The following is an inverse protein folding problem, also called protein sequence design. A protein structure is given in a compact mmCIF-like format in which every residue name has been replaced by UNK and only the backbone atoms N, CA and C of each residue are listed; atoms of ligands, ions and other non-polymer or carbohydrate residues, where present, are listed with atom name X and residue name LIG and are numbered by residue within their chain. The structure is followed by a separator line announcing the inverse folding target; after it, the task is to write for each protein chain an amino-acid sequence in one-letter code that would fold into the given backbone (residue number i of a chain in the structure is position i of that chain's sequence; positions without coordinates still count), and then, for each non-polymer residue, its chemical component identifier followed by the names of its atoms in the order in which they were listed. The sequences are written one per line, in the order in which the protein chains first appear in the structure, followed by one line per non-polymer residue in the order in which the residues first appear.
data_IF_103677665349
#
_entry.id   IF_103677665349
#
_cell.length_a   1.000
_cell.length_b   1.000
_cell.length_c   1.000
_cell.angle_alpha   90.00
_cell.angle_beta   90.00
_cell.angle_gamma   90.00
#
_symmetry.space_group_name_H-M   'P 1'
#
loop_
_entity.id
_entity.type
_entity.pdbx_description
1 polymer ?
#
# COMPACT_ATOMS: atom_id res chain seq x y z
N UNK A 1 39.08 4.29 -67.91
CA UNK A 1 37.52 5.09 -69.31
C UNK A 1 36.44 4.74 -68.24
N UNK A 2 35.84 5.82 -67.87
CA UNK A 2 34.27 5.87 -67.90
C UNK A 2 34.18 5.71 -69.62
N UNK A 3 32.78 5.09 -69.99
CA UNK A 3 31.52 5.99 -70.02
C UNK A 3 30.58 5.48 -69.18
N UNK A 4 28.63 6.05 -68.29
CA UNK A 4 27.89 7.06 -69.14
C UNK A 4 27.05 6.05 -69.84
N UNK A 5 25.90 5.43 -69.44
CA UNK A 5 24.77 6.66 -69.24
C UNK A 5 23.61 5.55 -68.86
N UNK A 6 22.51 5.75 -68.03
CA UNK A 6 20.97 6.37 -68.77
C UNK A 6 20.05 6.61 -67.30
N UNK A 7 19.47 7.47 -67.76
CA UNK A 7 17.84 7.74 -66.98
C UNK A 7 17.28 7.09 -67.46
N UNK A 8 16.24 6.80 -66.45
CA UNK A 8 15.00 7.35 -66.87
C UNK A 8 13.38 7.17 -65.82
N UNK A 9 13.19 8.12 -65.49
CA UNK A 9 12.08 8.27 -64.75
C UNK A 9 10.54 7.36 -65.28
N UNK A 10 9.75 6.97 -64.50
CA UNK A 10 8.60 6.57 -64.69
C UNK A 10 7.74 6.55 -62.74
N UNK A 11 6.48 7.60 -62.83
CA UNK A 11 5.75 7.89 -61.95
C UNK A 11 4.98 6.76 -61.03
N UNK A 12 4.94 6.62 -60.24
CA UNK A 12 3.68 6.10 -59.29
C UNK A 12 3.64 7.02 -58.11
N UNK A 13 1.82 7.78 -57.77
CA UNK A 13 2.14 8.57 -56.93
C UNK A 13 0.77 7.72 -56.31
N UNK A 14 0.50 7.23 -55.64
CA UNK A 14 -0.62 7.08 -54.47
C UNK A 14 -0.15 7.46 -53.20
N UNK A 15 -1.31 8.39 -52.46
CA UNK A 15 -0.76 8.78 -50.90
C UNK A 15 -0.69 8.21 -49.88
N UNK A 16 0.25 8.75 -48.93
CA UNK A 16 0.03 8.03 -47.35
C UNK A 16 -0.83 9.45 -46.64
N UNK A 17 -1.27 9.16 -46.01
CA UNK A 17 -2.26 9.94 -45.21
C UNK A 17 -1.26 10.97 -44.09
N UNK A 18 -1.09 12.01 -44.32
CA UNK A 18 -0.46 12.86 -43.37
C UNK A 18 -1.52 13.11 -42.15
N UNK A 19 -0.27 13.52 -40.91
CA UNK A 19 -0.85 13.32 -39.57
C UNK A 19 -1.50 14.77 -39.42
N UNK A 20 -2.15 14.52 -38.93
CA UNK A 20 -2.85 16.07 -38.54
C UNK A 20 -2.01 17.22 -37.67
N UNK A 21 -1.84 18.10 -38.82
CA UNK A 21 -1.23 19.41 -38.09
C UNK A 21 -2.90 20.30 -37.14
N UNK A 22 -2.27 20.04 -35.95
CA UNK A 22 -3.11 21.52 -34.90
C UNK A 22 -3.35 21.42 -33.51
N UNK A 23 -1.84 21.14 -32.53
CA UNK A 23 -2.03 20.85 -31.68
C UNK A 23 -2.06 22.56 -31.46
N UNK A 24 -2.88 23.40 -31.05
CA UNK A 24 -2.50 25.03 -30.22
C UNK A 24 -2.13 24.57 -28.90
N UNK A 25 -1.18 25.07 -28.94
CA UNK A 25 -0.51 25.05 -27.59
C UNK A 25 -1.05 25.24 -26.56
N UNK A 26 -1.02 24.16 -25.48
CA UNK A 26 -1.23 24.48 -24.27
C UNK A 26 -0.32 25.21 -23.28
N UNK A 27 -0.63 26.47 -23.40
CA UNK A 27 0.49 27.32 -22.78
C UNK A 27 0.32 26.36 -21.24
N UNK A 28 1.25 25.80 -20.94
CA UNK A 28 1.89 24.90 -19.45
C UNK A 28 1.39 26.20 -18.53
N UNK A 29 0.61 26.56 -17.80
CA UNK A 29 0.64 26.90 -16.73
C UNK A 29 0.87 25.62 -15.39
N UNK A 30 2.08 25.90 -15.56
CA UNK A 30 3.24 25.38 -14.52
C UNK A 30 2.91 25.67 -13.35
N UNK A 31 1.89 24.97 -12.47
CA UNK A 31 1.42 25.74 -11.20
C UNK A 31 2.96 25.41 -10.44
N UNK A 32 3.70 26.47 -9.79
CA UNK A 32 4.70 26.58 -8.86
C UNK A 32 4.06 26.74 -7.58
N UNK A 33 3.31 25.27 -7.23
CA UNK A 33 3.24 25.53 -6.09
C UNK A 33 3.89 24.38 -5.47
N UNK A 34 5.74 24.25 -6.12
CA UNK A 34 6.34 23.67 -5.16
C UNK A 34 6.20 24.49 -3.98
N UNK A 35 6.39 23.78 -2.54
CA UNK A 35 6.56 24.13 -1.53
C UNK A 35 8.20 23.42 -1.08
N UNK A 36 9.29 24.48 -1.53
CA UNK A 36 10.91 24.29 -1.66
C UNK A 36 11.28 23.89 -0.06
N UNK A 37 11.37 22.34 0.40
CA UNK A 37 11.57 21.76 1.44
C UNK A 37 13.32 21.82 0.84
N UNK A 38 14.36 22.56 1.89
CA UNK A 38 15.90 22.14 1.92
C UNK A 38 16.00 20.81 2.15
N UNK A 39 16.65 19.96 1.27
CA UNK A 39 16.95 18.52 1.29
C UNK A 39 17.67 17.78 2.67
N UNK A 40 17.82 16.96 3.18
CA UNK A 40 18.44 16.62 4.28
C UNK A 40 20.21 16.62 3.79
N UNK A 41 20.70 17.31 4.83
CA UNK A 41 22.65 17.33 4.78
C UNK A 41 23.20 15.78 4.64
N UNK A 42 22.32 14.97 5.27
CA UNK A 42 23.41 13.80 5.29
C UNK A 42 22.87 13.11 4.03
N UNK A 43 24.06 12.50 3.26
CA UNK A 43 24.54 12.00 2.53
C UNK A 43 23.37 10.87 1.96
N UNK A 44 23.35 9.34 3.01
CA UNK A 44 22.14 8.68 2.75
C UNK A 44 20.65 9.03 2.81
N UNK A 45 20.49 9.97 4.09
CA UNK A 45 19.18 10.75 4.18
C UNK A 45 18.84 10.99 2.44
N UNK A 46 19.76 12.08 2.16
CA UNK A 46 19.49 12.76 1.01
C UNK A 46 18.81 11.73 -0.19
N UNK A 47 20.06 10.87 0.06
CA UNK A 47 19.50 9.74 -1.53
C UNK A 47 18.41 9.42 -1.36
N UNK A 48 17.66 9.04 0.12
CA UNK A 48 16.16 8.80 0.22
C UNK A 48 15.40 9.71 -0.39
N UNK A 49 15.15 10.79 0.58
CA UNK A 49 14.88 12.60 -0.24
C UNK A 49 14.10 12.07 -1.35
N UNK A 50 15.64 12.34 -2.50
CA UNK A 50 15.33 12.39 -3.76
C UNK A 50 14.56 11.36 -4.69
N UNK A 51 14.58 10.48 -4.41
CA UNK A 51 14.32 8.92 -4.58
C UNK A 51 12.32 8.68 -4.37
N UNK A 52 11.87 9.38 -3.15
CA UNK A 52 10.83 9.34 -2.53
C UNK A 52 9.84 10.59 -2.40
N UNK A 53 10.51 11.78 -2.10
CA UNK A 53 10.22 12.93 -1.78
C UNK A 53 9.24 13.52 -2.68
N UNK A 54 9.81 13.51 -4.38
CA UNK A 54 8.96 14.31 -5.86
C UNK A 54 8.00 13.15 -5.70
N UNK A 55 7.35 12.04 -5.87
CA UNK A 55 6.31 11.24 -5.55
C UNK A 55 5.54 11.96 -4.65
N UNK A 56 5.80 11.96 -3.25
CA UNK A 56 5.00 12.21 -2.20
C UNK A 56 4.51 13.88 -2.83
N UNK A 57 5.33 14.68 -2.50
CA UNK A 57 4.95 16.29 -3.31
C UNK A 57 4.16 16.31 -4.61
N UNK A 58 4.14 15.29 -5.49
CA UNK A 58 3.23 15.18 -6.75
C UNK A 58 1.77 14.47 -6.42
N UNK A 59 1.53 13.52 -5.72
CA UNK A 59 0.39 13.33 -4.49
C UNK A 59 -0.36 14.55 -4.13
N UNK A 60 0.28 15.20 -3.41
CA UNK A 60 0.17 16.09 -2.25
C UNK A 60 -0.11 17.50 -3.36
N UNK A 61 0.18 17.44 -3.77
CA UNK A 61 -0.07 18.75 -5.43
C UNK A 61 -1.33 18.27 -5.85
N UNK A 62 -1.48 17.40 -6.44
CA UNK A 62 -2.49 16.48 -7.08
C UNK A 62 -3.77 16.48 -6.59
N UNK A 63 -3.88 16.60 -4.68
CA UNK A 63 -4.90 15.64 -4.47
C UNK A 63 -5.52 17.28 -4.52
N UNK A 64 -4.72 18.50 -4.55
CA UNK A 64 -5.58 19.98 -4.41
C UNK A 64 -6.38 20.04 -3.24
N UNK A 65 -5.95 19.46 -2.23
CA UNK A 65 -6.89 19.71 -0.86
C UNK A 65 -6.04 19.92 0.12
N UNK A 66 -4.86 20.36 0.02
CA UNK A 66 -4.07 20.91 1.01
C UNK A 66 -3.41 22.18 0.61
N UNK A 67 -3.27 22.95 1.65
CA UNK A 67 -2.63 24.53 2.02
C UNK A 67 -0.89 24.10 1.52
N UNK A 68 -0.40 25.32 1.06
CA UNK A 68 0.89 24.85 1.51
C UNK A 68 1.47 24.93 2.40
N UNK A 69 0.98 25.71 3.64
CA UNK A 69 1.58 25.11 5.02
C UNK A 69 1.58 23.75 5.02
N UNK A 70 -0.23 23.23 4.77
CA UNK A 70 -0.11 21.94 5.76
C UNK A 70 0.95 21.04 4.56
N UNK A 71 1.06 21.02 3.28
CA UNK A 71 2.18 20.17 2.82
C UNK A 71 3.88 20.60 3.25
N UNK A 72 4.35 21.67 3.47
CA UNK A 72 5.41 22.42 4.35
C UNK A 72 5.41 21.45 5.54
N UNK A 73 4.41 21.43 6.63
CA UNK A 73 4.91 20.63 7.09
C UNK A 73 4.36 19.19 7.09
N UNK A 74 4.09 18.63 6.44
CA UNK A 74 3.92 17.27 6.14
C UNK A 74 5.60 16.58 5.45
N UNK A 75 5.81 17.55 4.54
CA UNK A 75 7.04 17.36 3.63
C UNK A 75 8.38 17.53 4.88
N UNK A 76 8.41 18.09 5.74
CA UNK A 76 9.56 18.15 6.77
C UNK A 76 9.15 17.29 7.70
N UNK A 77 8.15 16.66 8.26
CA UNK A 77 8.10 15.48 9.13
C UNK A 77 8.55 14.28 8.05
N UNK A 78 8.16 14.21 6.96
CA UNK A 78 8.62 13.25 5.83
C UNK A 78 10.23 13.48 5.94
N UNK A 79 10.50 14.60 5.98
CA UNK A 79 12.45 15.04 6.16
C UNK A 79 12.69 14.34 6.85
N UNK A 80 12.39 14.53 8.29
CA UNK A 80 13.63 14.99 9.47
C UNK A 80 12.58 13.71 10.08
N UNK A 81 11.89 13.01 10.09
CA UNK A 81 11.97 11.45 10.69
C UNK A 81 11.33 10.57 9.99
N UNK A 82 10.57 10.53 8.79
CA UNK A 82 10.67 9.24 8.00
C UNK A 82 12.14 9.01 7.10
N UNK A 83 12.42 9.58 6.62
CA UNK A 83 13.84 9.34 6.17
C UNK A 83 14.84 8.77 6.70
N UNK A 84 15.11 9.55 7.60
CA UNK A 84 15.88 8.72 8.72
C UNK A 84 15.90 7.40 9.29
N UNK A 85 14.58 7.26 8.79
CA UNK A 85 14.07 5.67 9.41
C UNK A 85 14.72 4.62 8.48
N UNK A 86 14.90 5.08 7.25
CA UNK A 86 14.84 3.91 5.68
C UNK A 86 16.00 2.83 5.91
N UNK A 87 17.12 3.74 6.70
CA UNK A 87 18.44 2.98 6.84
C UNK A 87 19.46 2.74 5.62
N UNK A 88 20.38 2.35 5.75
CA UNK A 88 21.49 2.34 4.89
C UNK A 88 21.29 2.22 3.37
N UNK A 89 21.08 3.19 2.11
CA UNK A 89 20.72 3.05 1.06
C UNK A 89 21.99 1.84 -0.09
N UNK A 90 20.75 1.18 -0.49
CA UNK A 90 21.79 0.76 -1.84
C UNK A 90 23.26 0.91 -1.91
N UNK A 91 23.99 -0.32 -3.10
CA UNK A 91 24.04 -1.35 -2.71
C UNK A 91 24.48 -1.96 -1.54
N UNK A 92 24.73 -0.50 -0.22
CA UNK A 92 25.45 -0.88 0.82
C UNK A 92 24.77 -2.11 2.12
N UNK A 93 23.12 -1.58 1.87
CA UNK A 93 21.83 -1.84 2.74
C UNK A 93 22.08 -3.70 2.85
N UNK A 94 21.89 -4.37 4.02
CA UNK A 94 22.40 -5.62 4.18
C UNK A 94 21.07 -6.56 3.76
N UNK A 95 19.75 -5.68 4.38
CA UNK A 95 18.63 -5.98 4.43
C UNK A 95 17.93 -5.22 2.85
N UNK A 96 16.92 -6.24 2.19
CA UNK A 96 16.19 -5.61 1.28
C UNK A 96 14.84 -5.11 2.22
N UNK A 97 14.10 -3.99 2.35
CA UNK A 97 13.07 -3.56 2.34
C UNK A 97 12.03 -5.01 1.98
N UNK A 98 10.70 -4.96 2.74
CA UNK A 98 9.51 -5.69 2.42
C UNK A 98 8.26 -5.11 2.22
N UNK A 99 7.86 -3.76 2.54
CA UNK A 99 6.98 -3.21 2.25
C UNK A 99 6.35 -3.20 1.26
N UNK A 100 7.06 -3.04 -0.04
CA UNK A 100 6.90 -3.15 -1.57
C UNK A 100 7.64 -4.39 -2.22
N UNK A 101 6.81 -4.76 -3.57
CA UNK A 101 7.18 -5.77 -4.18
C UNK A 101 8.64 -5.84 -4.84
N UNK A 102 8.76 -4.46 -5.23
CA UNK A 102 10.01 -3.93 -5.68
C UNK A 102 11.76 -3.54 -4.33
N UNK A 103 10.67 -3.78 -2.96
CA UNK A 103 11.72 -3.37 -2.28
C UNK A 103 12.22 -1.84 -1.57
N UNK A 104 11.35 -1.26 -2.15
CA UNK A 104 10.81 0.19 -1.76
C UNK A 104 10.23 -0.09 -0.12
N UNK A 105 11.12 1.08 0.09
CA UNK A 105 10.79 1.20 1.98
C UNK A 105 9.44 2.32 2.00
N UNK A 106 9.37 2.80 0.84
CA UNK A 106 8.21 4.22 0.93
C UNK A 106 6.95 3.42 -0.32
N UNK A 107 6.05 4.15 0.52
CA UNK A 107 4.69 3.56 -0.13
C UNK A 107 3.58 4.50 -0.02
N UNK A 108 3.68 6.26 -0.86
CA UNK A 108 2.49 6.47 -0.82
C UNK A 108 0.89 6.48 -1.52
N UNK A 109 0.04 6.45 -1.05
CA UNK A 109 -1.42 5.80 -1.21
C UNK A 109 -2.48 7.36 -1.40
N UNK A 110 -3.59 7.16 -2.49
CA UNK A 110 -4.73 8.13 -2.56
C UNK A 110 -5.82 7.67 -2.11
N UNK A 111 -6.55 8.13 -1.02
CA UNK A 111 -7.97 7.21 -0.77
C UNK A 111 -8.76 8.27 -1.20
N UNK A 112 -9.28 7.54 -2.13
CA UNK A 112 -11.38 8.21 -2.84
C UNK A 112 -12.25 7.68 -2.10
N UNK A 113 -13.29 8.31 -1.48
CA UNK A 113 -14.59 7.94 -1.78
C UNK A 113 -15.54 9.50 -1.45
N UNK A 114 -17.03 9.12 -1.58
CA UNK A 114 -17.59 9.82 -1.94
C UNK A 114 -17.49 10.93 -1.05
N UNK A 115 -17.71 12.62 -1.41
CA UNK A 115 -17.64 13.49 -0.68
C UNK A 115 -16.78 13.94 0.07
N UNK A 116 -15.39 13.38 -0.39
CA UNK A 116 -14.39 13.62 0.15
C UNK A 116 -13.11 13.81 -0.78
N UNK A 117 -12.16 15.02 -1.06
CA UNK A 117 -11.38 15.60 -2.03
C UNK A 117 -9.85 14.42 -2.07
N UNK A 118 -10.18 13.41 -1.81
CA UNK A 118 -9.03 12.35 -1.58
C UNK A 118 -7.89 12.47 -0.90
N UNK A 119 -7.53 11.93 -0.05
CA UNK A 119 -6.35 12.06 1.39
C UNK A 119 -5.59 11.54 0.96
N UNK A 120 -4.31 11.99 0.75
CA UNK A 120 -2.89 11.58 0.58
C UNK A 120 -2.62 10.82 1.72
N UNK A 121 -1.90 9.41 1.87
CA UNK A 121 -1.20 8.81 2.89
C UNK A 121 0.08 8.26 2.48
N UNK A 122 0.87 7.80 3.52
CA UNK A 122 1.62 6.84 2.99
C UNK A 122 2.09 6.19 4.05
N UNK A 123 2.85 4.73 3.68
CA UNK A 123 2.95 3.65 4.77
C UNK A 123 4.86 3.68 4.54
N UNK A 124 5.62 3.45 5.50
CA UNK A 124 7.07 3.04 5.70
C UNK A 124 7.43 1.88 6.61
N UNK A 125 8.53 1.37 5.80
CA UNK A 125 9.30 0.58 6.81
C UNK A 125 10.56 0.73 7.20
N UNK A 126 10.59 1.18 8.80
CA UNK A 126 11.44 1.99 9.25
C UNK A 126 12.74 0.55 9.75
N UNK A 127 14.06 0.57 9.11
CA UNK A 127 14.98 -0.31 8.85
C UNK A 127 15.91 -0.02 10.06
N UNK A 128 16.21 1.49 10.27
CA UNK A 128 17.41 1.90 10.89
C UNK A 128 18.75 1.91 10.37
N UNK A 129 19.95 2.20 11.04
CA UNK A 129 21.21 1.72 10.32
C UNK A 129 21.33 0.72 10.77
N UNK A 130 21.48 -0.13 11.80
CA UNK A 130 21.78 -1.53 12.27
C UNK A 130 21.05 -2.66 11.40
N UNK A 131 20.05 -2.44 10.79
CA UNK A 131 18.92 -3.11 10.09
C UNK A 131 20.68 -4.40 9.12
N UNK A 132 20.03 -5.94 10.05
CA UNK A 132 20.42 -6.78 9.42
C UNK A 132 21.85 -7.06 9.75
N UNK A 133 22.69 -6.06 11.13
CA UNK A 133 24.11 -6.70 11.36
C UNK A 133 23.32 -8.01 12.59
N UNK A 134 24.50 -8.37 13.24
CA UNK A 134 24.25 -9.40 14.26
C UNK A 134 23.37 -9.21 14.99
N UNK A 135 23.40 -8.23 15.73
CA UNK A 135 22.41 -7.30 16.69
C UNK A 135 20.37 -7.29 16.45
N UNK A 136 20.70 -6.60 15.48
CA UNK A 136 19.51 -6.17 14.91
C UNK A 136 19.47 -7.17 13.31
N UNK A 137 19.37 -8.42 13.73
CA UNK A 137 18.89 -9.76 12.05
C UNK A 137 17.78 -9.37 11.57
N UNK A 138 16.43 -8.51 12.13
CA UNK A 138 15.54 -8.26 11.48
C UNK A 138 14.70 -6.79 11.22
N UNK A 139 16.09 -6.29 11.63
CA UNK A 139 15.65 -4.60 12.00
C UNK A 139 14.15 -4.30 12.35
N UNK A 140 14.23 -4.51 13.95
CA UNK A 140 13.30 -4.71 14.65
C UNK A 140 13.63 -3.79 15.89
N UNK A 141 14.81 -3.39 15.98
CA UNK A 141 15.45 -2.35 17.04
C UNK A 141 14.52 -0.92 16.73
N UNK A 142 14.67 -0.51 15.94
CA UNK A 142 14.26 1.10 15.18
C UNK A 142 12.85 1.38 16.12
N UNK A 143 12.16 0.35 16.05
CA UNK A 143 10.79 0.35 16.18
C UNK A 143 10.38 0.73 17.75
N UNK A 144 11.65 0.51 18.58
CA UNK A 144 11.18 1.10 19.77
C UNK A 144 12.00 2.26 19.84
N UNK A 145 12.93 2.10 19.40
CA UNK A 145 13.48 3.61 19.43
C UNK A 145 12.66 5.04 18.68
N UNK A 146 11.84 4.59 17.63
CA UNK A 146 11.04 5.78 17.25
C UNK A 146 10.00 6.52 18.22
N UNK A 147 9.82 5.31 18.92
CA UNK A 147 8.52 5.34 20.11
C UNK A 147 8.43 7.28 20.42
N UNK A 148 9.47 8.16 20.89
CA UNK A 148 9.39 9.59 21.68
C UNK A 148 8.93 10.03 20.65
N UNK A 149 9.92 10.18 19.02
CA UNK A 149 9.62 10.53 18.17
C UNK A 149 8.15 10.76 17.11
N UNK A 150 7.37 10.06 17.55
CA UNK A 150 6.38 9.71 16.76
C UNK A 150 4.96 9.99 17.86
N UNK A 151 5.54 10.28 19.13
CA UNK A 151 4.55 11.02 20.09
C UNK A 151 4.85 12.37 20.02
N UNK A 152 5.65 12.98 19.11
CA UNK A 152 5.86 14.26 19.03
C UNK A 152 5.22 15.07 17.91
N UNK A 153 5.60 13.96 16.59
CA UNK A 153 5.02 14.42 15.37
C UNK A 153 4.25 14.07 15.17
N UNK A 154 3.19 12.98 15.68
CA UNK A 154 1.69 12.37 15.36
C UNK A 154 0.36 13.76 16.00
N UNK A 155 -0.14 13.39 14.85
CA UNK A 155 -1.50 14.21 15.72
C UNK A 155 -2.40 12.99 16.72
N UNK A 156 -3.04 13.52 17.73
CA UNK A 156 -3.86 13.24 18.68
C UNK A 156 -3.46 11.28 18.84
N UNK A 157 -2.13 11.34 19.22
CA UNK A 157 -1.60 9.95 19.49
C UNK A 157 -1.43 9.39 20.90
N UNK A 158 -1.83 7.99 20.73
CA UNK A 158 -1.55 7.26 21.73
C UNK A 158 -0.48 5.81 21.47
N UNK A 159 0.15 5.46 22.04
CA UNK A 159 0.64 4.21 21.89
C UNK A 159 0.72 3.37 23.06
N UNK A 160 -0.81 3.28 24.27
CA UNK A 160 -0.29 2.23 24.48
C UNK A 160 -0.73 1.04 24.01
N UNK A 161 -1.56 0.64 22.92
CA UNK A 161 -1.81 -0.30 22.20
C UNK A 161 -0.37 -0.61 21.79
N UNK A 162 0.37 -0.09 20.94
CA UNK A 162 1.26 -0.06 20.19
C UNK A 162 2.69 -0.62 20.82
N UNK A 163 3.28 -0.18 22.21
CA UNK A 163 4.04 -0.95 22.76
C UNK A 163 3.52 -2.07 23.56
N UNK A 164 2.46 -2.22 23.90
CA UNK A 164 2.20 -3.92 24.36
C UNK A 164 2.44 -4.82 22.80
N UNK A 165 1.60 -4.43 21.82
CA UNK A 165 2.24 -5.48 20.41
C UNK A 165 3.82 -5.44 20.43
N UNK A 166 4.56 -4.45 20.37
CA UNK A 166 5.86 -4.22 20.58
C UNK A 166 6.44 -5.34 21.45
N UNK A 167 6.26 -5.18 22.82
CA UNK A 167 6.66 -5.71 24.03
C UNK A 167 6.20 -7.38 23.83
N UNK A 168 5.28 -7.76 23.41
CA UNK A 168 4.39 -9.13 23.04
C UNK A 168 4.79 -9.82 21.73
N UNK A 169 5.32 -9.06 20.47
CA UNK A 169 5.54 -9.25 19.00
C UNK A 169 7.12 -9.32 18.63
N UNK A 170 7.62 -8.09 19.41
CA UNK A 170 9.41 -8.01 18.69
C UNK A 170 9.92 -9.20 19.84
N UNK A 171 10.67 -9.74 18.75
CA UNK A 171 11.65 -11.23 19.16
C UNK A 171 12.51 -10.61 19.98
N UNK A 172 13.17 -10.80 20.97
CA UNK A 172 14.13 -11.41 22.02
C UNK A 172 15.29 -12.04 21.02
N UNK A 173 16.54 -11.28 21.19
CA UNK A 173 17.62 -12.18 20.88
C UNK A 173 17.81 -13.53 20.71
N UNK A 174 17.41 -14.25 21.79
CA UNK A 174 16.95 -15.65 21.65
C UNK A 174 16.04 -16.61 21.27
N UNK A 175 15.04 -15.60 21.06
CA UNK A 175 13.56 -15.26 19.90
C UNK A 175 14.00 -15.34 18.48
N UNK A 176 15.02 -15.00 18.05
CA UNK A 176 15.56 -14.21 17.20
C UNK A 176 16.57 -15.53 16.48
N UNK A 177 17.12 -16.19 17.20
CA UNK A 177 18.03 -17.09 16.97
C UNK A 177 17.14 -18.46 16.98
N UNK A 178 15.98 -18.31 17.16
CA UNK A 178 14.65 -19.63 17.11
C UNK A 178 14.22 -19.22 15.94
N UNK A 179 14.05 -18.25 15.49
CA UNK A 179 13.05 -17.76 14.58
C UNK A 179 13.83 -18.12 13.12
N UNK A 180 15.41 -18.15 13.77
CA UNK A 180 16.23 -18.49 12.17
C UNK A 180 16.42 -19.93 12.10
N UNK A 181 16.66 -20.26 13.06
CA UNK A 181 16.55 -22.35 12.88
C UNK A 181 15.11 -22.64 12.33
N UNK A 182 14.18 -21.87 12.83
CA UNK A 182 12.76 -22.70 12.21
C UNK A 182 12.00 -22.24 10.91
N UNK A 183 13.08 -20.84 10.27
CA UNK A 183 12.51 -20.36 9.39
C UNK A 183 12.97 -21.52 8.28
N UNK A 184 12.15 -20.99 7.10
CA UNK A 184 12.47 -22.43 5.61
C UNK A 184 14.09 -21.51 5.01
N UNK A 185 14.81 -21.97 4.69
CA UNK A 185 16.15 -21.53 4.40
C UNK A 185 16.02 -20.41 3.20
N UNK A 186 15.22 -20.80 2.48
CA UNK A 186 14.99 -19.41 1.05
C UNK A 186 14.74 -18.16 1.86
N UNK A 187 13.89 -18.06 2.99
CA UNK A 187 13.20 -16.98 3.55
C UNK A 187 14.27 -16.13 4.28
N UNK A 188 14.70 -15.03 3.99
CA UNK A 188 15.72 -14.18 4.25
C UNK A 188 15.61 -13.17 5.65
N UNK A 189 14.42 -12.74 5.64
CA UNK A 189 13.74 -11.74 6.17
C UNK A 189 12.11 -11.84 6.69
N UNK A 190 11.43 -11.29 7.12
CA UNK A 190 9.81 -10.99 7.90
C UNK A 190 10.31 -9.68 8.33
N UNK A 191 8.97 -9.12 7.87
CA UNK A 191 8.97 -7.57 8.69
C UNK A 191 8.59 -8.14 9.99
N UNK A 192 8.33 -6.90 11.00
CA UNK A 192 8.29 -6.45 12.63
C UNK A 192 6.81 -5.12 12.40
N UNK A 193 7.47 -3.95 11.94
CA UNK A 193 6.71 -3.13 11.82
C UNK A 193 6.67 -2.51 10.41
N UNK A 194 5.46 -2.04 9.93
CA UNK A 194 5.55 -1.10 8.92
C UNK A 194 4.60 0.44 9.67
N UNK A 195 4.82 1.52 9.27
CA UNK A 195 4.37 2.95 10.12
C UNK A 195 3.43 3.38 9.10
N UNK A 196 2.33 3.75 9.33
CA UNK A 196 1.63 4.90 8.48
C UNK A 196 1.32 5.86 8.48
N UNK A 197 1.10 6.75 7.75
CA UNK A 197 0.32 8.26 7.65
C UNK A 197 -0.75 8.50 7.44
N UNK A 198 -2.34 8.76 7.71
CA UNK A 198 -3.17 9.77 7.33
C UNK A 198 -3.12 10.94 7.34
N UNK A 199 -2.46 11.34 6.42
CA UNK A 199 -2.45 13.37 6.36
C UNK A 199 -3.88 13.59 6.20
N UNK A 200 -4.40 14.13 7.12
CA UNK A 200 -5.60 14.68 6.94
C UNK A 200 -5.82 15.94 7.23
N UNK A 201 -5.94 17.13 6.04
CA UNK A 201 -5.27 18.07 6.16
C UNK A 201 -4.28 18.72 6.97
N UNK A 202 -4.61 19.43 7.88
CA UNK A 202 -2.58 19.65 8.94
C UNK A 202 -2.52 18.42 9.50
N UNK A 203 -3.77 17.72 10.19
CA UNK A 203 -3.22 16.04 10.88
C UNK A 203 -2.62 15.28 10.58
N UNK A 204 -1.69 14.39 10.85
CA UNK A 204 -1.30 13.53 10.66
C UNK A 204 -1.47 12.17 11.94
N UNK A 205 -2.04 11.41 11.13
CA UNK A 205 -2.93 10.23 12.12
C UNK A 205 -1.98 9.17 11.81
N UNK A 206 -1.42 8.56 13.09
CA UNK A 206 -0.20 7.55 12.85
C UNK A 206 -0.40 5.96 12.80
N UNK A 207 -0.65 5.42 12.23
CA UNK A 207 -1.01 3.59 12.24
C UNK A 207 0.32 2.76 12.19
N UNK A 208 -0.03 1.67 12.90
CA UNK A 208 1.09 0.82 12.65
C UNK A 208 0.90 -0.84 12.71
N UNK A 209 1.79 -1.55 11.71
CA UNK A 209 1.47 -2.67 11.21
C UNK A 209 2.60 -3.39 11.32
N UNK A 210 1.93 -4.48 12.44
CA UNK A 210 3.03 -5.38 13.49
C UNK A 210 2.42 -6.92 13.12
N UNK A 211 3.90 -7.48 12.90
CA UNK A 211 3.93 -8.45 12.25
C UNK A 211 4.00 -10.04 13.60
N UNK A 212 3.21 -11.14 13.70
CA UNK A 212 3.42 -11.58 14.67
C UNK A 212 4.43 -13.11 14.10
N UNK A 213 4.70 -13.02 13.04
CA UNK A 213 5.51 -13.93 12.06
C UNK A 213 6.60 -14.30 11.92
N UNK A 214 7.64 -14.00 13.21
CA UNK A 214 8.83 -14.07 13.68
C UNK A 214 8.80 -14.54 15.14
N UNK A 215 7.68 -14.34 16.04
CA UNK A 215 7.00 -14.49 16.65
C UNK A 215 6.66 -16.28 16.55
N UNK A 216 5.92 -16.50 15.65
CA UNK A 216 5.19 -17.97 15.34
C UNK A 216 6.58 -18.61 15.59
N UNK A 217 7.65 -18.35 13.78
CA UNK A 217 8.95 -19.45 14.17
C UNK A 217 9.88 -19.05 15.42
N UNK A 218 9.91 -18.37 16.52
CA UNK A 218 10.27 -18.59 17.96
C UNK A 218 9.96 -19.65 18.32
N UNK A 219 8.38 -19.54 18.27
CA UNK A 219 7.39 -20.04 19.54
C UNK A 219 6.59 -21.50 18.80
N UNK A 220 6.49 -21.34 17.24
CA UNK A 220 5.78 -22.40 17.31
C UNK A 220 4.36 -22.19 17.45
N UNK A 221 3.55 -20.97 18.03
CA UNK A 221 2.07 -20.46 17.88
C UNK A 221 2.10 -20.17 16.36
N UNK A 222 0.82 -20.35 16.52
CA UNK A 222 -0.26 -19.83 14.73
C UNK A 222 0.21 -18.60 14.99
N UNK A 223 0.54 -17.58 13.90
CA UNK A 223 -0.21 -16.56 13.59
C UNK A 223 -1.36 -16.01 13.87
N UNK A 224 -2.45 -17.01 14.16
CA UNK A 224 -3.74 -16.34 13.81
C UNK A 224 -4.03 -16.86 15.92
N UNK A 225 -3.41 -17.31 16.70
CA UNK A 225 -3.36 -17.84 17.51
C UNK A 225 -2.63 -16.59 18.45
N UNK A 226 -1.78 -15.92 18.18
CA UNK A 226 -0.93 -15.55 18.20
C UNK A 226 -1.64 -13.77 18.07
N UNK A 227 -2.01 -13.87 17.11
CA UNK A 227 -3.27 -12.10 16.77
C UNK A 227 -4.60 -12.07 17.80
N UNK A 228 -5.45 -13.17 17.42
CA UNK A 228 -6.40 -13.53 18.31
C UNK A 228 -6.82 -13.52 19.95
N UNK A 229 -5.52 -14.18 20.31
CA UNK A 229 -5.45 -14.07 21.91
C UNK A 229 -5.09 -12.91 22.85
N UNK A 230 -4.04 -11.96 22.07
CA UNK A 230 -3.56 -10.66 22.26
C UNK A 230 -4.61 -9.56 22.13
N UNK A 231 -5.59 -9.41 20.98
CA UNK A 231 -6.70 -8.97 20.90
C UNK A 231 -7.33 -8.35 22.15
N UNK A 232 -8.03 -9.39 22.64
CA UNK A 232 -8.79 -8.93 23.80
C UNK A 232 -8.14 -8.71 25.25
N UNK A 233 -6.66 -9.24 25.11
CA UNK A 233 -6.00 -8.52 26.11
C UNK A 233 -5.35 -7.00 26.36
N UNK A 234 -5.66 -6.76 25.21
CA UNK A 234 -4.73 -5.29 25.09
C UNK A 234 -5.71 -4.35 25.99
N UNK A 235 -4.63 -3.38 26.58
CA UNK A 235 -5.23 -2.22 27.58
C UNK A 235 -5.10 -0.62 27.73
N UNK A 236 -5.91 -0.02 27.83
CA UNK A 236 -7.43 -0.18 27.74
C UNK A 236 -8.03 -1.07 26.83
N UNK A 237 -9.40 -0.92 26.95
CA UNK A 237 -10.32 -1.49 25.68
C UNK A 237 -10.49 -2.92 24.58
N UNK A 238 -9.64 -3.59 25.23
CA UNK A 238 -9.07 -4.93 24.06
C UNK A 238 -10.13 -5.67 24.07
N UNK A 239 -10.79 -5.38 25.14
CA UNK A 239 -11.98 -6.36 25.84
C UNK A 239 -13.39 -6.30 25.23
N UNK A 240 -14.04 -5.27 24.42
CA UNK A 240 -14.42 -4.75 23.92
C UNK A 240 -14.07 -5.07 22.63
N UNK A 241 -13.42 -5.39 22.11
CA UNK A 241 -12.91 -5.87 20.66
C UNK A 241 -13.26 -7.79 20.20
N UNK A 242 -13.30 -8.48 21.98
CA UNK A 242 -13.56 -9.57 21.90
C UNK A 242 -14.23 -10.56 20.77
N UNK A 243 -15.33 -9.90 20.92
CA UNK A 243 -16.97 -10.01 20.28
C UNK A 243 -16.41 -10.35 18.36
N UNK A 244 -16.14 -9.60 17.97
CA UNK A 244 -15.60 -9.27 16.83
C UNK A 244 -14.57 -9.81 16.46
N UNK A 245 -13.62 -10.21 17.28
CA UNK A 245 -12.23 -10.81 17.28
C UNK A 245 -12.24 -12.39 16.98
N UNK A 246 -13.82 -13.17 17.93
CA UNK A 246 -13.70 -14.84 17.91
C UNK A 246 -15.19 -14.78 16.56
N UNK A 247 -15.43 -13.77 16.02
CA UNK A 247 -16.05 -14.16 14.81
C UNK A 247 -15.51 -14.27 13.78
N UNK A 248 -14.28 -13.27 13.48
CA UNK A 248 -13.44 -13.38 12.44
C UNK A 248 -12.48 -14.47 12.57
N UNK A 249 -12.04 -14.93 13.74
CA UNK A 249 -11.06 -16.05 13.81
C UNK A 249 -12.27 -17.66 13.82
N UNK A 250 -13.38 -17.57 13.57
CA UNK A 250 -14.27 -18.54 13.62
C UNK A 250 -14.40 -19.05 12.08
N UNK A 251 -14.40 -17.40 11.21
CA UNK A 251 -14.49 -17.74 9.97
C UNK A 251 -13.56 -18.14 9.09
N UNK A 252 -12.30 -17.27 9.50
CA UNK A 252 -10.88 -17.50 8.89
C UNK A 252 -10.48 -19.21 9.00
N UNK A 253 -10.72 -20.23 10.53
CA UNK A 253 -10.53 -21.13 10.25
C UNK A 253 -11.98 -22.53 9.35
N UNK A 254 -12.27 -21.91 8.82
CA UNK A 254 -13.43 -23.02 7.86
C UNK A 254 -13.65 -22.07 6.37
N UNK A 255 -12.86 -21.00 6.14
CA UNK A 255 -13.29 -19.94 5.10
C UNK A 255 -12.62 -21.07 3.96
N UNK A 256 -13.51 -21.20 2.23
CA UNK A 256 -13.36 -22.14 1.45
C UNK A 256 -11.59 -22.11 1.12
N UNK A 257 -11.15 -20.81 0.63
CA UNK A 257 -10.05 -20.00 0.32
C UNK A 257 -8.79 -20.09 1.19
N UNK A 258 -7.94 -20.92 1.65
CA UNK A 258 -7.15 -20.49 3.05
C UNK A 258 -7.01 -19.14 2.58
N UNK A 259 -6.83 -18.54 4.27
CA UNK A 259 -6.62 -16.76 4.26
C UNK A 259 -6.01 -16.61 5.66
N UNK A 260 -4.16 -17.04 5.38
CA UNK A 260 -3.65 -17.00 6.48
C UNK A 260 -3.30 -15.57 7.00
N UNK A 261 -3.29 -15.55 8.39
CA UNK A 261 -3.20 -14.24 9.28
C UNK A 261 -1.57 -13.86 9.00
N UNK A 262 -1.31 -12.50 8.41
CA UNK A 262 -0.14 -12.06 8.35
C UNK A 262 0.49 -11.11 8.90
N UNK A 263 -0.80 -10.18 9.81
CA UNK A 263 -0.28 -8.97 10.62
C UNK A 263 -1.39 -8.21 11.01
N UNK A 264 -1.49 -7.56 11.98
CA UNK A 264 -2.03 -6.38 12.57
C UNK A 264 -1.67 -5.32 12.34
N UNK A 265 -3.00 -4.09 12.18
CA UNK A 265 -2.58 -3.25 12.08
C UNK A 265 -3.58 -2.43 13.58
N UNK A 266 -3.13 -1.34 14.12
CA UNK A 266 -3.78 -0.54 15.10
C UNK A 266 -3.68 1.02 14.57
N UNK A 267 -4.98 1.40 14.88
CA UNK A 267 -5.08 2.95 15.06
C UNK A 267 -4.40 3.73 16.05
N UNK A 268 -3.22 4.63 15.75
CA UNK A 268 -2.46 5.10 17.33
C UNK A 268 -2.72 5.96 17.88
N UNK A 269 -4.16 6.08 18.27
CA UNK A 269 -4.86 6.87 18.66
C UNK A 269 -5.70 6.87 20.06
N UNK A 270 -6.67 7.10 20.74
CA UNK A 270 -7.00 7.22 22.16
C UNK A 270 -7.17 5.71 22.00
N UNK A 271 -7.31 4.77 22.69
CA UNK A 271 -8.30 3.52 22.45
C UNK A 271 -8.96 3.33 22.86
N UNK A 272 -10.32 4.00 23.37
CA UNK A 272 -11.84 4.23 22.87
C UNK A 272 -12.61 4.23 21.55
N UNK A 273 -11.32 5.13 20.58
CA UNK A 273 -11.81 5.27 19.13
C UNK A 273 -10.83 4.50 18.56
N UNK A 274 -9.49 3.91 19.10
CA UNK A 274 -9.45 2.84 17.88
C UNK A 274 -9.83 1.47 17.61
N UNK A 275 -9.40 1.47 16.29
CA UNK A 275 -9.57 0.15 15.65
C UNK A 275 -8.32 -0.93 15.44
N UNK A 276 -8.59 -2.53 15.43
CA UNK A 276 -7.36 -3.19 15.24
C UNK A 276 -7.78 -3.71 13.71
N UNK A 277 -6.98 -3.78 13.08
CA UNK A 277 -7.44 -4.57 11.41
C UNK A 277 -6.37 -5.37 11.74
N UNK A 278 -7.26 -7.12 11.49
CA UNK A 278 -6.63 -8.55 11.23
C UNK A 278 -6.09 -8.43 9.78
N UNK A 279 -5.22 -8.62 8.64
CA UNK A 279 -4.83 -8.52 7.59
C UNK A 279 -4.19 -10.17 7.37
N UNK A 280 -5.47 -10.53 6.40
CA UNK A 280 -4.93 -12.32 6.27
C UNK A 280 -5.24 -11.87 4.30
N UNK A 281 -4.59 -13.18 4.04
CA UNK A 281 -4.21 -13.12 2.75
C UNK A 281 -4.44 -14.49 1.65
N UNK A 282 -5.33 -14.68 0.85
CA UNK A 282 -5.81 -15.71 -0.05
C UNK A 282 -4.59 -15.85 -1.25
N UNK A 283 -4.57 -16.94 -1.72
CA UNK A 283 -3.58 -17.29 -2.92
C UNK A 283 -4.50 -16.83 -3.78
N UNK A 284 -5.55 -17.34 -3.86
CA UNK A 284 -6.52 -16.86 -5.41
C UNK A 284 -7.25 -15.41 -5.35
N UNK A 285 -7.12 -14.72 -6.93
CA UNK A 285 -7.79 -12.88 -6.89
C UNK A 285 -8.77 -13.14 -7.30
N UNK A 286 -9.64 -14.83 -7.31
CA UNK A 286 -10.92 -14.32 -8.17
C UNK A 286 -12.36 -13.86 -7.63
N UNK A 287 -13.37 -13.73 -8.23
CA UNK A 287 -14.55 -12.62 -7.46
C UNK A 287 -15.03 -13.52 -6.42
N UNK A 288 -15.20 -15.04 -7.44
CA UNK A 288 -15.54 -15.73 -6.00
C UNK A 288 -15.59 -15.91 -4.57
N UNK A 289 -14.14 -15.66 -4.45
CA UNK A 289 -13.29 -15.62 -3.09
C UNK A 289 -13.69 -14.11 -2.73
N UNK A 290 -13.38 -13.00 -2.99
CA UNK A 290 -14.15 -11.40 -2.75
C UNK A 290 -15.23 -12.28 -2.29
N UNK A 291 -15.91 -12.67 -2.92
CA UNK A 291 -17.76 -12.50 -2.53
C UNK A 291 -17.78 -13.06 -1.30
N UNK A 292 -17.18 -14.70 -1.44
CA UNK A 292 -17.09 -15.20 0.27
C UNK A 292 -16.44 -14.52 1.37
N UNK A 293 -15.20 -14.11 1.08
CA UNK A 293 -14.51 -13.43 1.81
C UNK A 293 -15.53 -11.94 3.04
N UNK A 294 -15.92 -11.36 1.91
CA UNK A 294 -16.44 -9.91 1.88
C UNK A 294 -18.17 -10.06 3.09
N UNK A 295 -18.81 -11.49 2.60
CA UNK A 295 -19.44 -12.25 3.47
C UNK A 295 -19.45 -12.84 4.86
N UNK A 296 -18.33 -13.30 4.86
CA UNK A 296 -17.55 -14.16 5.68
C UNK A 296 -18.70 -14.86 5.97
N UNK A 297 -18.35 -15.65 4.68
CA UNK A 297 -18.74 -16.93 4.17
C UNK A 297 -20.25 -17.24 4.43
N UNK A 298 -20.69 -15.89 4.15
CA UNK A 298 -22.40 -15.72 4.45
C UNK A 298 -23.46 -15.43 6.01
N UNK A 299 -21.78 -15.31 7.23
CA UNK A 299 -22.49 -15.14 7.96
C UNK A 299 -22.74 -13.30 8.42
N UNK A 300 -22.66 -12.66 6.94
CA UNK A 300 -22.20 -10.96 6.87
C UNK A 300 -23.29 -10.68 6.13
N UNK A 301 -24.54 -10.61 5.87
CA UNK A 301 -25.13 -10.18 4.43
C UNK A 301 -25.94 -9.07 4.55
N UNK A 302 -25.82 -7.96 6.05
CA UNK A 302 -26.68 -6.36 5.59
C UNK A 302 -26.25 -5.93 4.33
N UNK A 303 -26.88 -4.66 4.17
CA UNK A 303 -27.36 -4.51 2.83
C UNK A 303 -26.24 -3.24 2.58
N UNK A 304 -25.09 -2.85 3.16
CA UNK A 304 -23.60 -2.65 2.64
C UNK A 304 -22.66 -4.14 2.08
N UNK A 305 -22.71 -5.04 3.12
CA UNK A 305 -22.44 -5.84 2.33
C UNK A 305 -22.07 -6.50 1.00
N UNK A 306 -23.63 -6.68 0.75
CA UNK A 306 -24.40 -7.14 -0.24
C UNK A 306 -24.12 -6.22 -1.22
N UNK A 307 -24.40 -4.86 -1.28
CA UNK A 307 -23.95 -3.85 -2.03
C UNK A 307 -22.36 -3.55 -2.58
N UNK A 308 -21.75 -4.21 -1.40
CA UNK A 308 -20.21 -4.20 -1.93
C UNK A 308 -20.14 -5.24 -2.73
N UNK A 309 -20.58 -6.22 -2.53
CA UNK A 309 -20.08 -7.43 -3.31
C UNK A 309 -20.86 -7.13 -4.92
N UNK A 310 -21.70 -6.38 -5.03
CA UNK A 310 -22.47 -6.27 -6.24
C UNK A 310 -21.79 -4.83 -7.16
N UNK A 311 -21.37 -4.13 -6.59
CA UNK A 311 -20.14 -3.75 -6.56
C UNK A 311 -19.04 -3.81 -7.42
N UNK A 312 -18.22 -4.68 -6.57
CA UNK A 312 -17.05 -5.82 -6.81
C UNK A 312 -17.15 -6.49 -8.23
N UNK A 313 -18.69 -7.05 -8.28
CA UNK A 313 -18.99 -7.68 -9.87
C UNK A 313 -18.65 -7.16 -10.56
N UNK A 314 -18.96 -5.76 -10.94
CA UNK A 314 -18.98 -4.51 -11.93
C UNK A 314 -17.47 -4.18 -12.25
N UNK A 315 -16.50 -4.30 -11.53
CA UNK A 315 -15.09 -3.44 -11.46
C UNK A 315 -14.10 -3.75 -11.49
N UNK A 316 -14.57 -5.51 -10.49
CA UNK A 316 -13.01 -6.34 -9.80
C UNK A 316 -12.14 -6.81 -11.40
N UNK A 317 -13.15 -7.27 -12.70
CA UNK A 317 -12.19 -7.42 -14.08
C UNK A 317 -11.06 -6.38 -13.80
N UNK A 318 -11.68 -5.03 -13.91
CA UNK A 318 -10.58 -3.89 -14.40
C UNK A 318 -9.93 -3.64 -13.71
N UNK A 319 -9.92 -4.28 -12.17
CA UNK A 319 -8.93 -4.24 -11.34
C UNK A 319 -7.91 -5.33 -11.66
N UNK A 320 -8.01 -6.32 -12.41
CA UNK A 320 -7.41 -7.40 -12.82
C UNK A 320 -6.40 -7.17 -14.12
N UNK A 321 -7.16 -6.08 -14.50
CA UNK A 321 -6.56 -5.64 -16.06
C UNK A 321 -6.55 -6.65 -17.22
N UNK A 322 -8.98 -7.04 -16.80
CA UNK A 322 -9.17 -8.17 -17.57
C UNK A 322 -10.44 -7.31 -18.38
N UNK A 323 -10.24 -6.19 -19.32
CA UNK A 323 -10.91 -5.15 -19.69
C UNK A 323 -12.43 -6.12 -20.40
N UNK A 324 -12.35 -7.31 -21.01
CA UNK A 324 -13.08 -7.88 -21.64
C UNK A 324 -14.10 -8.32 -20.57
N UNK A 325 -14.37 -8.23 -19.10
CA UNK A 325 -14.74 -9.31 -18.15
C UNK A 325 -13.95 -10.57 -17.85
N UNK A 326 -14.50 -11.02 -16.59
CA UNK A 326 -13.68 -12.17 -16.18
C UNK A 326 -14.38 -13.13 -15.53
N UNK A 327 -13.92 -14.51 -16.04
CA UNK A 327 -15.06 -15.54 -15.13
C UNK A 327 -15.22 -15.44 -13.54
N UNK A 328 -16.19 -15.82 -12.85
CA UNK A 328 -16.37 -15.91 -11.50
C UNK A 328 -15.21 -16.14 -10.60
N UNK A 329 -14.72 -17.66 -11.12
CA UNK A 329 -13.58 -18.57 -10.56
C UNK A 329 -12.28 -18.41 -11.30
N UNK A 330 -12.13 -17.57 -12.23
CA UNK A 330 -11.00 -16.84 -12.86
C UNK A 330 -9.95 -16.53 -12.27
N UNK A 331 -8.17 -16.32 -12.00
CA UNK A 331 -7.55 -15.84 -11.09
C UNK A 331 -6.54 -15.50 -12.38
N UNK A 332 -5.62 -14.34 -11.38
CA UNK A 332 -5.00 -13.77 -12.31
C UNK A 332 -3.40 -14.44 -11.57
N UNK A 333 -2.40 -15.33 -11.86
CA UNK A 333 -1.01 -15.84 -11.39
C UNK A 333 -0.16 -14.46 -11.11
N UNK A 334 0.37 -14.35 -9.93
CA UNK A 334 1.22 -12.89 -10.26
C UNK A 334 2.62 -13.52 -10.92
N UNK A 335 2.95 -12.16 -11.35
CA UNK A 335 4.17 -12.55 -12.16
C UNK A 335 5.73 -13.07 -11.24
N UNK A 336 5.60 -12.79 -10.33
CA UNK A 336 6.64 -13.33 -9.01
C UNK A 336 5.72 -14.57 -8.16
N UNK A 337 5.70 -15.69 -8.33
CA UNK A 337 5.10 -16.42 -7.40
C UNK A 337 5.77 -16.25 -5.74
N UNK A 338 6.95 -16.26 -5.71
CA UNK A 338 7.98 -16.14 -4.97
C UNK A 338 7.72 -14.90 -4.07
N UNK A 339 7.36 -13.98 -4.96
CA UNK A 339 6.97 -12.74 -3.78
C UNK A 339 5.75 -13.43 -2.30
N UNK A 340 6.09 -12.34 -1.37
CA UNK A 340 4.69 -12.46 -0.72
C UNK A 340 3.33 -11.61 -1.19
N UNK A 341 3.36 -10.49 -1.96
CA UNK A 341 2.66 -9.96 -2.62
C UNK A 341 2.16 -10.20 -3.84
N UNK A 342 0.78 -11.22 -3.35
CA UNK A 342 0.31 -11.97 -4.42
C UNK A 342 -1.10 -12.36 -3.77
N UNK A 343 -2.23 -12.69 -4.60
CA UNK A 343 -3.50 -12.82 -4.30
C UNK A 343 -4.38 -11.82 -3.82
N UNK A 344 -5.33 -11.95 -2.96
CA UNK A 344 -5.70 -11.18 -2.17
C UNK A 344 -5.12 -10.84 -0.81
N UNK A 345 -5.03 -9.35 -0.29
CA UNK A 345 -4.48 -9.13 0.99
C UNK A 345 -6.03 -8.27 1.53
N UNK A 346 -6.89 -9.24 2.74
CA UNK A 346 -7.72 -8.71 3.23
C UNK A 346 -7.46 -8.06 4.14
N UNK A 347 -8.06 -6.53 5.00
CA UNK A 347 -7.64 -5.88 5.62
C UNK A 347 -9.63 -6.27 6.74
N UNK A 348 -10.16 -7.09 7.64
CA UNK A 348 -10.52 -7.03 8.56
C UNK A 348 -10.89 -6.11 9.72
N UNK A 349 -11.36 -5.10 9.38
CA UNK A 349 -11.21 -3.84 10.64
C UNK A 349 -12.82 -3.93 12.10
N UNK A 350 -11.97 -4.42 12.89
CA UNK A 350 -12.93 -4.88 14.23
C UNK A 350 -12.80 -3.17 15.54
N UNK A 351 -14.05 -2.81 15.77
CA UNK A 351 -14.59 -2.10 16.08
C UNK A 351 -14.98 -2.33 17.75
N UNK A 352 -15.12 -1.94 18.54
CA UNK A 352 -15.07 -1.91 20.14
C UNK A 352 -16.60 -1.87 20.18
N UNK A 353 -17.42 -3.15 20.76
CA UNK A 353 -18.58 -3.47 20.86
C UNK A 353 -19.67 -3.37 19.69
N UNK A 354 -19.19 -3.30 18.38
CA UNK A 354 -19.94 -3.36 17.05
C UNK A 354 -19.00 -5.17 16.49
N UNK A 355 -20.15 -5.50 16.63
CA UNK A 355 -20.19 -7.63 15.54
C UNK A 355 -19.71 -7.08 14.31
N UNK A 356 -20.46 -6.08 13.49
CA UNK A 356 -20.34 -6.10 11.99
C UNK A 356 -18.76 -5.76 12.05
N UNK A 357 -17.92 -6.82 11.30
CA UNK A 357 -16.46 -6.41 10.35
C UNK A 357 -16.53 -5.53 9.49
N UNK A 358 -15.96 -4.59 9.02
CA UNK A 358 -15.45 -3.96 7.91
C UNK A 358 -14.05 -4.70 7.26
N UNK A 359 -15.12 -4.75 5.69
CA UNK A 359 -13.77 -5.62 5.12
C UNK A 359 -13.04 -4.94 3.73
N UNK A 360 -11.29 -4.69 3.69
CA UNK A 360 -11.32 -4.18 2.63
C UNK A 360 -10.09 -4.90 1.80
N UNK A 361 -10.04 -5.49 0.99
CA UNK A 361 -9.74 -6.50 -0.47
C UNK A 361 -8.16 -5.31 -0.45
N UNK A 362 -7.09 -5.66 -0.69
CA UNK A 362 -6.24 -5.37 -1.52
C UNK A 362 -5.81 -6.36 -2.37
N UNK A 363 -5.20 -5.61 -3.90
CA UNK A 363 -4.57 -6.15 -4.78
C UNK A 363 -3.25 -5.47 -5.64
N UNK A 364 -2.23 -6.51 -5.27
CA UNK A 364 -0.84 -5.96 -5.63
C UNK A 364 -0.81 -5.56 -7.29
N UNK A 365 -1.10 -4.68 -7.93
CA UNK A 365 -1.00 -4.47 -9.45
C UNK A 365 -0.04 -4.37 -9.93
N UNK A 366 0.69 -4.24 -9.30
CA UNK A 366 2.38 -4.38 -10.12
C UNK A 366 2.56 -6.18 -10.06
N UNK A 367 2.29 -6.46 -9.73
CA UNK A 367 2.47 -8.52 -10.08
C UNK A 367 1.31 -8.85 -11.38
N UNK A 368 0.21 -8.00 -11.65
CA UNK A 368 -0.88 -8.61 -12.49
C UNK A 368 -0.83 -7.47 -13.77
N UNK A 369 -1.19 -6.19 -13.57
CA UNK A 369 -1.20 -5.52 -14.22
C UNK A 369 -0.37 -5.02 -15.07
N UNK A 370 -0.82 -4.99 -16.90
CA UNK A 370 0.22 -4.92 -17.87
C UNK A 370 0.80 -4.01 -17.73
N UNK A 371 0.80 -2.90 -17.60
CA UNK A 371 1.70 -1.26 -17.58
C UNK A 371 0.27 -0.58 -16.58
N UNK A 372 1.49 0.55 -15.77
CA UNK A 372 0.66 1.38 -15.00
C UNK A 372 -0.07 2.32 -15.77
N UNK A 373 0.00 2.95 -16.97
CA UNK A 373 -0.36 3.42 -18.06
C UNK A 373 -2.26 2.72 -17.75
N UNK A 374 -1.73 1.59 -18.29
CA UNK A 374 -3.23 1.31 -18.30
C UNK A 374 -3.94 0.55 -17.13
N UNK A 375 -3.15 0.78 -15.95
CA UNK A 375 -3.81 0.55 -14.60
C UNK A 375 -4.54 1.85 -13.93
N UNK A 376 -3.80 2.86 -14.48
CA UNK A 376 -4.36 4.47 -14.45
C UNK A 376 -6.03 4.31 -14.84
N UNK A 377 -5.77 3.88 -16.57
CA UNK A 377 -7.39 4.04 -17.35
C UNK A 377 -8.16 3.66 -16.34
N UNK A 378 -7.63 1.97 -15.86
CA UNK A 378 -8.59 0.88 -15.27
C UNK A 378 -9.11 1.40 -14.07
N UNK A 379 -8.27 1.89 -13.63
CA UNK A 379 -8.84 2.59 -11.71
C UNK A 379 -10.12 3.87 -12.62
N UNK A 380 -9.50 4.43 -13.11
CA UNK A 380 -10.25 5.92 -13.60
C UNK A 380 -11.69 5.12 -13.66
N UNK A 381 -11.95 4.51 -14.80
CA UNK A 381 -12.85 3.64 -15.32
C UNK A 381 -13.58 3.29 -14.27
N UNK A 382 -13.12 2.49 -12.68
CA UNK A 382 -13.67 1.96 -11.47
C UNK A 382 -14.32 2.67 -10.92
N UNK A 383 -13.32 3.89 -10.84
CA UNK A 383 -13.92 5.04 -10.01
C UNK A 383 -15.35 5.62 -10.73
N UNK A 384 -15.54 5.73 -11.79
CA UNK A 384 -16.72 6.25 -12.75
C UNK A 384 -17.66 5.44 -12.34
N UNK A 385 -17.30 3.66 -13.02
CA UNK A 385 -18.57 2.27 -12.30
C UNK A 385 -18.87 2.60 -10.99
N UNK A 386 -18.24 3.22 -9.97
CA UNK A 386 -18.84 3.26 -8.62
C UNK A 386 -19.41 4.42 -8.19
N UNK A 387 -19.26 5.40 -8.70
CA UNK A 387 -20.39 6.74 -9.19
C UNK A 387 -19.10 7.22 -8.11
N UNK A 388 -18.07 7.40 -8.23
CA UNK A 388 -17.16 8.72 -7.31
C UNK A 388 -16.83 9.69 -8.65
N UNK A 389 -16.75 10.82 -8.21
CA UNK A 389 -16.66 11.78 -8.90
C UNK A 389 -14.99 12.25 -9.24
N UNK A 390 -14.09 11.79 -8.57
CA UNK A 390 -12.92 11.84 -8.64
C UNK A 390 -11.79 10.88 -9.67
N UNK A 391 -12.96 10.48 -10.79
CA UNK A 391 -12.06 9.84 -12.09
C UNK A 391 -10.99 10.40 -12.55
N UNK A 392 -11.72 11.78 -13.10
CA UNK A 392 -10.77 12.79 -13.73
C UNK A 392 -9.80 13.15 -13.03
N UNK A 393 -9.46 13.72 -11.42
CA UNK A 393 -8.66 14.08 -10.47
C UNK A 393 -7.52 12.84 -10.39
N UNK A 394 -8.30 11.80 -9.96
CA UNK A 394 -6.81 10.59 -10.28
C UNK A 394 -6.78 11.04 -11.36
N UNK A 395 -6.90 10.64 -12.89
CA UNK A 395 -5.94 10.26 -13.80
C UNK A 395 -5.20 11.11 -14.37
N UNK A 396 -5.36 12.36 -13.89
CA UNK A 396 -4.32 13.75 -13.91
C UNK A 396 -3.74 13.36 -13.12
N UNK A 397 -3.65 13.37 -11.69
CA UNK A 397 -3.03 13.45 -10.74
C UNK A 397 -1.71 12.45 -11.05
N UNK A 398 -2.44 11.06 -11.40
CA UNK A 398 -1.25 9.55 -11.65
C UNK A 398 -0.29 9.88 -12.90
N UNK A 399 -1.05 10.60 -13.59
CA UNK A 399 0.03 10.78 -15.25
C UNK A 399 0.72 11.97 -14.68
N UNK A 400 0.68 12.98 -13.61
CA UNK A 400 1.54 13.48 -13.31
C UNK A 400 2.46 12.88 -12.57
N UNK A 401 2.41 11.90 -11.66
CA UNK A 401 3.19 11.40 -11.23
C UNK A 401 4.53 10.02 -12.21
N UNK A 402 3.67 10.08 -13.02
CA UNK A 402 4.07 9.27 -14.32
C UNK A 402 5.53 10.58 -15.03
N UNK A 403 5.63 11.38 -14.78
CA UNK A 403 6.57 12.66 -15.49
C UNK A 403 7.58 12.75 -14.71
N UNK A 404 7.40 12.22 -13.25
CA UNK A 404 8.63 12.15 -12.75
C UNK A 404 9.87 11.78 -13.19
N UNK A 405 11.25 12.34 -12.94
CA UNK A 405 12.39 11.30 -13.39
C UNK A 405 12.66 10.01 -12.79
N UNK A 406 13.10 9.09 -13.92
CA UNK A 406 13.24 7.44 -13.94
C UNK A 406 12.07 7.20 -13.69
N UNK A 407 11.03 7.29 -13.92
CA UNK A 407 9.64 6.73 -14.38
C UNK A 407 9.67 6.11 -15.76
N UNK A 408 9.26 4.60 -15.78
CA UNK A 408 8.59 3.94 -16.74
C UNK A 408 7.60 3.65 -16.87
N UNK A 409 6.30 4.21 -16.66
CA UNK A 409 5.00 3.84 -16.77
C UNK A 409 4.49 3.23 -18.06
N UNK A 410 5.19 2.68 -19.25
CA UNK A 410 4.79 1.53 -20.36
C UNK A 410 4.60 0.23 -19.34
N UNK A 411 5.76 -0.10 -18.59
CA UNK A 411 5.91 -0.86 -17.55
C UNK A 411 4.51 -1.11 -16.26
N UNK A 412 4.70 -2.26 -15.69
CA UNK A 412 3.94 -2.23 -14.63
C UNK A 412 5.22 -1.68 -13.13
N UNK A 413 4.43 -1.31 -11.93
CA UNK A 413 5.17 -0.96 -10.87
C UNK A 413 4.89 0.05 -9.73
N UNK A 414 4.58 1.34 -10.88
CA UNK A 414 4.91 2.36 -10.25
C UNK A 414 3.49 2.65 -9.73
N UNK A 415 2.62 1.85 -9.67
CA UNK A 415 1.26 1.72 -9.16
C UNK A 415 1.45 0.06 -8.75
N UNK A 416 1.96 0.20 -7.05
CA UNK A 416 2.04 -1.05 -6.30
C UNK A 416 0.86 -2.11 -6.21
N UNK A 417 -0.24 -1.40 -5.56
CA UNK A 417 -1.57 -1.63 -5.17
C UNK A 417 -2.76 -1.19 -5.29
N UNK A 418 -4.09 -1.70 -5.02
CA UNK A 418 -5.06 -0.70 -4.92
C UNK A 418 -5.83 -1.82 -3.35
N UNK A 419 -6.82 -1.03 -3.16
CA UNK A 419 -7.31 -1.31 -2.00
C UNK A 419 -9.06 -1.05 -2.45
N UNK A 420 -10.19 -1.76 -2.21
CA UNK A 420 -11.41 -1.89 -2.60
C UNK A 420 -12.24 -2.30 -1.56
N UNK A 421 -13.09 -1.22 -0.93
CA UNK A 421 -14.00 -1.63 0.12
C UNK A 421 -15.42 -0.63 -0.60
N UNK A 422 -16.24 -1.59 0.14
CA UNK A 422 -17.76 -0.63 0.15
C UNK A 422 -18.45 -0.60 1.44
N UNK A 423 -18.81 0.32 2.49
CA UNK A 423 -18.81 0.76 3.75
C UNK A 423 -20.28 0.96 3.77
N UNK A 424 -20.78 1.57 4.94
CA UNK A 424 -21.91 2.40 5.20
C UNK A 424 -22.00 3.43 4.53
N UNK A 425 -20.44 4.10 4.02
CA UNK A 425 -20.65 5.53 3.89
C UNK A 425 -20.50 5.43 2.24
N UNK A 426 -20.81 3.85 1.46
CA UNK A 426 -20.42 3.63 0.54
C UNK A 426 -19.05 3.01 -0.19
N UNK A 427 -18.58 3.29 -1.99
CA UNK A 427 -17.40 3.16 -2.10
C UNK A 427 -16.63 3.66 -1.39
N UNK A 428 -15.24 3.20 -1.03
CA UNK A 428 -13.76 3.13 -0.38
C UNK A 428 -12.95 2.63 -1.53
N UNK A 429 -12.08 3.21 -2.25
CA UNK A 429 -11.11 2.94 -3.04
C UNK A 429 -9.73 3.47 -2.58
N UNK A 430 -8.61 3.01 -2.98
CA UNK A 430 -7.26 3.70 -2.74
C UNK A 430 -6.32 3.22 -3.90
N UNK A 431 -5.46 4.12 -4.11
CA UNK A 431 -4.52 3.49 -5.20
C UNK A 431 -3.35 4.04 -4.39
N UNK A 432 -2.24 2.73 -4.87
CA UNK A 432 -0.54 3.00 -3.99
C UNK A 432 0.18 2.99 -4.92
N UNK A 433 1.10 3.82 -4.66
CA UNK A 433 2.23 4.62 -5.71
C UNK A 433 3.62 3.76 -4.99
N UNK A 434 4.64 3.04 -5.86
CA UNK A 434 5.77 2.79 -5.36
C UNK A 434 6.81 3.63 -5.94
N UNK A 435 8.12 4.18 -5.30
CA UNK A 435 8.97 4.67 -5.67
C UNK A 435 10.27 3.75 -6.84
N UNK A 436 9.81 2.64 -6.80
CA UNK A 436 10.86 1.86 -7.39
C UNK A 436 12.20 2.08 -7.34
N UNK A 437 12.58 1.71 -6.01
CA UNK A 437 14.34 2.83 -5.48
C UNK A 437 15.06 1.84 -5.75
N UNK A 438 14.68 0.56 -5.76
CA UNK A 438 15.53 -0.35 -6.10
C UNK A 438 16.22 -1.09 -7.50
N UNK A 439 15.48 -0.93 -8.51
CA UNK A 439 15.30 -1.20 -9.72
C UNK A 439 16.40 0.08 -10.86
N UNK A 440 16.97 0.98 -9.84
CA UNK A 440 18.34 1.37 -10.88
C UNK A 440 19.94 1.48 -10.35
#
# INVERSE_FOLDING_TARGET
MTPETISNDFQTNVDAPRPPQNFKEFKSLVNNNEVPIDPPLNPEHRWWWDRCAPLLNSLLNSAESYTSEEKADHLRVFRDVVVPSFGTPTPRAKVRPLLTYDGSTFEPSWNFTKGNDGVVRYTFEPLGDTAGSEEDPFAGEIGRSLIPILSQVSSDVDLQWYKQVVNEWFVTPEEAVAARQNMPPHIKRIPQLFLAYDMIRSKRMLKAYLFPVLKHFATGATTSDLVFDLIPKLQPFGDKLAMPARKLQKYLATCKEPCLVEMMAIDCVDPSKARVKVYARTTSNSKSVLADVFTLGGTQTDEATLKGVEAAEKVWHLLLDEPQGMAPDQRKDARDMKNLHKGICFAFELKQGVERIDIKAHLPWGQTARSDFQTIENFAQVLRNVGLDSAEKFLKGALETAKLPGRDYTKPGGLSYVSYNYNQNGPYLSSYFSPKIQDN
#
